data_IF_127548722939
#
_entry.id   IF_127548722939
#
_cell.length_a   1.000
_cell.length_b   1.000
_cell.length_c   1.000
_cell.angle_alpha   90.00
_cell.angle_beta   90.00
_cell.angle_gamma   90.00
#
_symmetry.space_group_name_H-M   'P 1'
#
loop_
_entity.id
_entity.type
_entity.pdbx_description
1 polymer ?
#
# COMPACT_ATOMS: atom_id res chain seq x y z
N UNK A 1 -6.63 -2.46 25.88
CA UNK A 1 -5.33 -2.89 25.10
C UNK A 1 -5.51 -3.78 23.94
N UNK A 2 -4.84 -3.55 22.97
CA UNK A 2 -4.29 -4.09 21.55
C UNK A 2 -4.29 -5.33 22.02
N UNK A 3 -3.43 -5.97 23.32
CA UNK A 3 -3.47 -7.35 23.82
C UNK A 3 -4.48 -8.37 23.71
N UNK A 4 -5.55 -7.01 24.54
CA UNK A 4 -6.57 -8.05 24.40
C UNK A 4 -8.03 -8.09 23.68
N UNK A 5 -8.27 -7.33 22.75
CA UNK A 5 -8.98 -7.21 21.09
C UNK A 5 -8.49 -8.94 20.75
N UNK A 6 -9.33 -9.80 20.79
CA UNK A 6 -9.40 -11.14 20.29
C UNK A 6 -9.50 -11.09 18.74
N UNK A 7 -8.87 -11.78 17.67
CA UNK A 7 -8.88 -11.98 16.21
C UNK A 7 -10.02 -12.15 15.94
N UNK A 8 -11.21 -12.24 16.75
CA UNK A 8 -12.37 -12.07 16.61
C UNK A 8 -13.41 -10.32 16.38
N UNK A 9 -12.50 -9.54 17.14
CA UNK A 9 -12.79 -8.54 17.18
C UNK A 9 -12.21 -7.45 16.04
N UNK A 10 -10.96 -8.03 15.56
CA UNK A 10 -9.81 -7.48 14.81
C UNK A 10 -10.47 -7.86 13.38
N UNK A 11 -11.30 -9.34 13.09
CA UNK A 11 -11.99 -9.15 12.45
C UNK A 11 -13.24 -8.57 11.72
N UNK A 12 -14.35 -8.15 13.21
CA UNK A 12 -14.88 -7.26 13.10
C UNK A 12 -14.81 -5.98 12.77
N UNK A 13 -13.72 -5.64 13.01
CA UNK A 13 -13.22 -3.88 12.86
C UNK A 13 -12.79 -4.18 11.07
N UNK A 14 -12.44 -5.07 11.19
CA UNK A 14 -12.18 -5.43 9.15
C UNK A 14 -13.06 -5.02 8.47
N UNK A 15 -14.25 -5.65 9.00
CA UNK A 15 -15.49 -6.27 8.04
C UNK A 15 -16.45 -5.05 8.22
N UNK A 16 -16.41 -3.92 9.37
CA UNK A 16 -17.02 -2.72 9.80
C UNK A 16 -16.62 -2.02 8.68
N UNK A 17 -15.34 -2.06 8.54
CA UNK A 17 -14.50 -0.62 7.31
C UNK A 17 -14.76 -0.91 5.83
N UNK A 18 -14.76 -2.32 5.88
CA UNK A 18 -15.00 -2.57 4.78
C UNK A 18 -16.61 -1.94 3.74
N UNK A 19 -17.31 -2.71 4.75
CA UNK A 19 -18.91 -1.71 4.43
C UNK A 19 -19.12 -0.61 4.46
N UNK A 20 -18.12 0.37 5.35
CA UNK A 20 -18.93 1.60 5.16
C UNK A 20 -17.72 1.91 3.99
N UNK A 21 -17.09 1.48 3.68
CA UNK A 21 -15.98 1.75 2.24
C UNK A 21 -17.12 1.71 1.56
N UNK A 22 -18.31 0.46 1.06
CA UNK A 22 -18.77 0.07 0.02
C UNK A 22 -19.97 0.89 0.19
N UNK A 23 -20.05 1.17 1.22
CA UNK A 23 -21.64 1.98 1.35
C UNK A 23 -21.12 3.59 1.09
N UNK A 24 -19.98 4.16 1.25
CA UNK A 24 -19.66 5.38 0.85
C UNK A 24 -19.48 5.22 -0.58
N UNK A 25 -19.13 4.22 -1.88
CA UNK A 25 -19.34 4.19 -3.06
C UNK A 25 -18.27 4.38 -3.77
N UNK A 26 -17.05 4.18 -2.48
CA UNK A 26 -14.85 4.37 -2.90
C UNK A 26 -14.46 3.32 -3.29
N UNK A 27 -15.47 1.89 -2.89
CA UNK A 27 -14.97 0.49 -3.47
C UNK A 27 -16.00 -0.53 -3.67
N UNK A 28 -15.75 -1.39 -4.36
CA UNK A 28 -17.00 -2.33 -4.35
C UNK A 28 -16.45 -4.00 -4.54
N UNK A 29 -16.95 -5.10 -3.82
CA UNK A 29 -16.80 -6.22 -4.46
C UNK A 29 -16.67 -6.54 -5.70
N UNK A 30 -15.43 -7.49 -6.09
CA UNK A 30 -15.61 -8.14 -7.42
C UNK A 30 -16.18 -9.45 -7.62
N UNK A 31 -16.01 -9.85 -8.40
CA UNK A 31 -17.09 -11.80 -8.72
C UNK A 31 -16.32 -12.76 -7.43
N UNK A 32 -14.97 -12.12 -7.06
CA UNK A 32 -14.16 -13.23 -6.31
C UNK A 32 -14.59 -12.77 -4.47
N UNK A 33 -15.43 -12.10 -4.62
CA UNK A 33 -15.24 -11.12 -2.83
C UNK A 33 -14.57 -10.67 -2.32
N UNK A 34 -13.73 -9.45 -3.33
CA UNK A 34 -12.68 -9.32 -2.98
C UNK A 34 -13.05 -7.74 -3.17
N UNK A 35 -12.52 -6.62 -2.03
CA UNK A 35 -13.05 -5.44 -1.83
C UNK A 35 -11.93 -4.97 -2.85
N UNK A 36 -12.13 -3.72 -4.06
CA UNK A 36 -11.44 -3.13 -4.73
C UNK A 36 -12.59 -1.82 -4.96
N UNK A 37 -10.78 -0.70 -5.27
CA UNK A 37 -11.19 0.32 -5.42
C UNK A 37 -11.91 0.77 -6.50
N UNK A 38 -13.68 1.69 -6.25
CA UNK A 38 -14.20 2.42 -7.47
C UNK A 38 -13.22 3.35 -8.41
N UNK A 39 -13.34 2.81 -9.44
CA UNK A 39 -12.36 3.55 -10.69
C UNK A 39 -11.19 4.14 -10.49
N UNK A 40 -10.48 2.93 -10.37
CA UNK A 40 -8.84 2.57 -10.14
C UNK A 40 -8.37 2.98 -11.29
N UNK A 41 -7.19 3.90 -10.88
CA UNK A 41 -6.34 4.59 -12.45
C UNK A 41 -5.47 3.48 -12.93
N UNK A 42 -5.28 3.14 -14.28
CA UNK A 42 -4.21 2.88 -14.96
C UNK A 42 -3.04 3.32 -14.78
N UNK A 43 -2.25 1.95 -14.54
CA UNK A 43 -0.65 2.61 -14.43
C UNK A 43 -0.01 3.38 -15.94
N UNK A 44 1.12 3.80 -15.18
CA UNK A 44 1.52 4.82 -16.16
C UNK A 44 2.60 3.77 -17.02
N UNK A 45 2.60 3.92 -18.27
CA UNK A 45 3.25 3.37 -19.27
C UNK A 45 5.13 4.03 -19.14
N UNK A 46 6.20 3.60 -19.19
CA UNK A 46 7.07 3.92 -18.45
C UNK A 46 7.49 4.93 -17.83
N UNK A 47 6.61 4.50 -16.60
CA UNK A 47 7.27 5.79 -15.24
C UNK A 47 8.53 6.77 -15.60
N UNK A 48 8.57 7.76 -15.43
CA UNK A 48 9.99 8.40 -15.35
C UNK A 48 10.21 8.80 -14.12
N UNK A 49 9.55 9.40 -13.14
CA UNK A 49 9.65 9.58 -11.36
C UNK A 49 8.66 8.50 -10.56
N UNK A 50 9.80 7.83 -9.72
CA UNK A 50 8.55 6.54 -9.21
C UNK A 50 9.32 6.34 -7.66
N UNK A 51 7.96 6.85 -7.19
CA UNK A 51 8.46 7.00 -5.42
C UNK A 51 8.27 5.33 -4.84
N UNK A 52 8.99 5.74 -3.65
CA UNK A 52 8.57 4.34 -3.13
C UNK A 52 8.47 4.51 -1.84
N UNK A 53 7.87 4.34 -0.75
CA UNK A 53 6.81 4.73 0.55
C UNK A 53 7.17 3.09 1.42
N UNK A 54 8.33 2.90 2.01
CA UNK A 54 8.63 2.10 2.63
C UNK A 54 9.54 2.29 3.69
N UNK A 55 9.78 1.22 4.92
CA UNK A 55 10.93 1.20 5.40
C UNK A 55 11.92 1.19 4.88
N UNK A 56 13.07 2.27 4.93
CA UNK A 56 14.85 2.05 3.98
C UNK A 56 15.25 1.20 5.13
N UNK A 57 14.85 1.27 6.47
CA UNK A 57 16.27 0.19 6.77
C UNK A 57 15.87 -1.53 6.81
N UNK A 58 14.77 -1.72 5.76
CA UNK A 58 13.78 -3.32 5.95
C UNK A 58 14.65 -4.01 5.13
N UNK A 59 14.86 -5.56 5.09
CA UNK A 59 14.98 -6.02 4.13
C UNK A 59 14.06 -5.86 2.79
N UNK A 60 12.84 -5.57 3.14
CA UNK A 60 11.99 -5.49 1.85
C UNK A 60 13.06 -4.04 1.08
N UNK A 61 12.92 -3.15 1.32
CA UNK A 61 13.67 -1.90 0.88
C UNK A 61 15.26 -2.60 0.34
N UNK A 62 15.81 -3.40 0.36
CA UNK A 62 17.16 -4.33 0.30
C UNK A 62 16.70 -4.25 -0.93
N UNK A 63 15.60 -5.58 -1.44
CA UNK A 63 15.07 -6.52 -2.07
C UNK A 63 14.49 -5.79 -3.35
N UNK A 64 14.08 -4.73 -3.34
CA UNK A 64 13.94 -3.72 -4.13
C UNK A 64 14.89 -3.12 -4.56
N UNK A 65 15.61 -2.58 -3.81
CA UNK A 65 17.08 -1.92 -4.56
C UNK A 65 17.84 -2.65 -5.53
N UNK A 66 17.78 -4.18 -5.32
CA UNK A 66 18.38 -5.19 -5.66
C UNK A 66 17.90 -5.50 -7.11
N UNK A 67 16.44 -5.97 -6.98
CA UNK A 67 15.27 -5.34 -8.42
C UNK A 67 15.50 -4.60 -9.37
N UNK A 68 16.08 -3.34 -8.79
CA UNK A 68 15.95 -1.99 -9.48
C UNK A 68 17.72 -2.26 -10.49
N UNK A 69 18.46 -2.69 -9.24
CA UNK A 69 19.82 -2.86 -10.21
C UNK A 69 19.96 -3.66 -11.17
N UNK A 70 19.34 -5.23 -10.97
CA UNK A 70 19.17 -6.12 -11.84
C UNK A 70 18.39 -6.09 -13.16
N UNK A 71 17.10 -4.58 -13.08
CA UNK A 71 16.25 -4.95 -13.90
C UNK A 71 16.45 -3.73 -15.56
N UNK A 72 17.37 -2.91 -14.73
CA UNK A 72 17.60 -2.03 -16.03
C UNK A 72 17.09 -1.16 -16.72
N UNK A 73 16.38 -0.36 -15.14
CA UNK A 73 14.80 0.81 -15.10
C UNK A 73 16.39 1.99 -14.94
N UNK A 74 16.67 2.08 -16.38
CA UNK A 74 17.65 3.12 -16.69
C UNK A 74 17.43 4.59 -16.84
N UNK A 75 15.89 4.21 -17.22
CA UNK A 75 15.09 5.60 -17.69
C UNK A 75 14.05 6.33 -16.08
N UNK A 76 14.45 5.45 -15.83
CA UNK A 76 13.39 5.75 -14.24
C UNK A 76 14.10 6.48 -13.27
N UNK A 77 13.60 7.20 -12.61
CA UNK A 77 14.16 7.86 -11.04
C UNK A 77 13.48 7.35 -9.89
N UNK A 78 13.85 6.52 -8.82
CA UNK A 78 13.42 6.12 -8.25
C UNK A 78 13.73 7.42 -6.73
N UNK A 79 12.57 7.66 -6.01
CA UNK A 79 12.78 8.16 -5.18
C UNK A 79 12.49 7.58 -3.38
N UNK A 80 12.54 7.59 -2.68
CA UNK A 80 12.82 6.92 -1.51
C UNK A 80 11.77 7.74 -0.55
N UNK A 81 10.70 7.47 0.28
CA UNK A 81 10.34 8.18 1.34
C UNK A 81 10.33 7.53 2.50
N UNK A 82 11.11 7.60 3.58
CA UNK A 82 11.33 6.37 4.62
C UNK A 82 9.94 6.70 5.68
N UNK A 83 9.40 5.39 5.90
CA UNK A 83 8.41 5.64 7.07
C UNK A 83 8.17 4.22 8.15
N UNK A 84 7.71 4.58 9.08
CA UNK A 84 7.42 3.09 9.84
C UNK A 84 6.20 2.09 9.05
N UNK A 85 6.53 0.90 9.16
CA UNK A 85 5.74 0.11 8.95
C UNK A 85 5.04 -0.95 9.24
N UNK A 86 4.82 -0.86 10.80
CA UNK A 86 4.58 -1.95 11.67
C UNK A 86 4.11 -0.53 12.81
N UNK A 87 3.97 -1.45 13.75
CA UNK A 87 3.05 -0.85 14.80
C UNK A 87 2.08 0.78 14.83
N UNK A 88 1.68 0.89 16.46
CA UNK A 88 0.29 1.48 16.29
C UNK A 88 0.80 3.51 15.38
N UNK A 89 2.13 3.59 15.46
CA UNK A 89 2.44 5.08 14.90
C UNK A 89 2.57 4.44 13.42
N UNK A 90 2.62 3.52 12.61
CA UNK A 90 2.70 3.45 11.22
C UNK A 90 1.80 4.35 10.66
N UNK A 91 0.54 4.36 11.32
CA UNK A 91 -0.47 5.00 10.01
C UNK A 91 -0.16 6.29 10.28
N UNK A 92 -0.17 7.19 10.80
CA UNK A 92 0.24 8.61 10.63
C UNK A 92 1.59 8.58 10.09
N UNK A 93 2.74 8.17 10.26
CA UNK A 93 4.22 8.31 9.24
C UNK A 93 3.97 7.85 8.24
N UNK A 94 2.80 6.72 7.36
CA UNK A 94 2.97 6.18 6.26
C UNK A 94 2.08 7.35 5.56
N UNK A 95 0.81 8.13 6.10
CA UNK A 95 -0.15 9.25 5.58
C UNK A 95 0.66 10.42 5.26
N UNK A 96 1.76 10.70 6.35
CA UNK A 96 2.76 12.00 6.73
C UNK A 96 3.48 11.48 4.94
N UNK A 97 4.62 10.34 4.83
CA UNK A 97 5.04 9.89 3.77
C UNK A 97 4.44 9.83 2.57
N UNK A 98 3.08 9.27 2.20
CA UNK A 98 2.50 9.50 1.23
C UNK A 98 2.17 10.76 0.86
N UNK A 99 1.57 11.89 1.95
CA UNK A 99 1.51 13.53 1.33
C UNK A 99 3.00 14.05 0.70
N UNK A 100 4.38 13.72 1.12
CA UNK A 100 5.40 14.27 0.62
C UNK A 100 5.32 13.38 -1.02
N UNK A 101 5.35 11.81 -0.90
CA UNK A 101 5.42 11.48 -1.92
C UNK A 101 4.39 12.44 -3.48
N UNK A 102 3.07 12.63 -3.02
CA UNK A 102 1.94 12.88 -3.57
C UNK A 102 2.40 14.38 -4.20
N UNK A 103 3.16 15.08 -3.60
CA UNK A 103 3.45 16.73 -4.20
C UNK A 103 4.83 17.19 -4.69
N UNK A 104 5.20 15.65 -4.92
CA UNK A 104 6.76 15.46 -5.35
C UNK A 104 7.05 15.41 -7.06
N UNK A 105 5.90 15.42 -7.05
CA UNK A 105 5.66 15.45 -8.71
C UNK A 105 6.03 13.93 -9.37
N UNK A 106 5.39 13.09 -9.34
CA UNK A 106 5.95 11.36 -9.33
C UNK A 106 4.77 10.95 -10.54
N UNK A 107 5.47 10.40 -11.05
CA UNK A 107 4.02 9.41 -12.41
C UNK A 107 3.15 7.93 -11.33
N UNK A 108 4.12 7.19 -10.47
CA UNK A 108 3.27 6.48 -9.17
C UNK A 108 4.14 6.26 -8.26
N UNK A 109 3.30 5.85 -7.17
CA UNK A 109 3.48 5.71 -5.86
C UNK A 109 3.79 3.84 -5.31
N UNK A 110 4.78 3.36 -4.56
CA UNK A 110 4.40 2.12 -4.31
C UNK A 110 4.75 2.24 -2.98
N UNK A 111 3.65 2.06 -2.63
CA UNK A 111 3.81 1.94 -0.71
C UNK A 111 3.94 0.37 -0.85
N UNK A 112 5.47 -0.17 0.20
CA UNK A 112 5.55 -1.42 0.42
C UNK A 112 6.09 -2.15 1.65
N UNK A 113 5.81 -2.90 1.73
CA UNK A 113 5.93 -3.65 3.25
C UNK A 113 6.61 -5.25 3.08
N UNK A 114 7.71 -5.76 3.34
CA UNK A 114 7.83 -7.36 2.98
C UNK A 114 6.92 -8.35 4.10
N UNK A 115 7.22 -9.63 4.28
CA UNK A 115 6.34 -10.55 5.18
C UNK A 115 6.51 -10.17 6.45
N UNK A 116 5.71 -10.40 7.53
CA UNK A 116 5.23 -10.54 8.89
C UNK A 116 4.19 -10.90 9.24
N UNK A 117 4.31 -10.84 10.53
CA UNK A 117 2.84 -11.24 11.02
C UNK A 117 1.81 -10.65 10.85
N UNK A 118 0.25 -11.29 10.86
CA UNK A 118 -0.93 -10.11 10.31
C UNK A 118 -1.06 -9.34 11.39
N UNK A 119 -0.59 -9.49 12.62
CA UNK A 119 -0.84 -8.32 13.97
C UNK A 119 0.16 -6.99 13.32
N UNK A 120 1.35 -7.53 12.44
CA UNK A 120 2.58 -6.53 12.23
C UNK A 120 1.45 -5.67 10.98
N UNK A 121 1.24 -6.48 9.84
CA UNK A 121 0.26 -6.33 8.85
C UNK A 121 -1.40 -4.93 9.36
N UNK A 122 -1.25 -5.06 10.42
CA UNK A 122 -3.03 -4.70 10.95
C UNK A 122 -2.80 -2.87 10.89
N UNK A 123 -1.56 -2.21 10.72
CA UNK A 123 -1.83 -0.71 10.27
C UNK A 123 -2.07 -0.44 8.83
N UNK A 124 -2.02 -1.60 8.12
CA UNK A 124 -2.41 -1.08 6.84
C UNK A 124 -4.13 -1.29 6.73
N UNK A 125 -4.79 -1.79 7.31
CA UNK A 125 -6.12 -1.61 7.99
C UNK A 125 -6.84 -0.33 8.08
N UNK A 126 -5.73 0.52 8.98
CA UNK A 126 -6.44 2.13 8.90
C UNK A 126 -7.34 2.40 8.40
N UNK A 127 -8.09 3.21 9.01
CA UNK A 127 -9.04 3.71 8.38
C UNK A 127 -8.52 5.48 7.19
N UNK A 128 -8.04 6.23 8.31
CA UNK A 128 -7.28 7.32 7.80
C UNK A 128 -6.59 7.44 6.80
N UNK A 129 -5.57 6.17 7.15
CA UNK A 129 -4.81 5.85 6.15
C UNK A 129 -5.33 5.41 4.99
N UNK A 130 -6.61 4.61 4.80
CA UNK A 130 -7.68 3.94 3.54
C UNK A 130 -7.70 5.52 2.86
N UNK A 131 -8.21 6.33 3.67
CA UNK A 131 -8.73 7.65 3.72
C UNK A 131 -7.84 8.75 2.43
N UNK A 132 -6.21 8.56 3.08
CA UNK A 132 -5.58 9.02 2.40
C UNK A 132 -4.62 8.58 1.34
N UNK A 133 -4.99 6.93 1.33
CA UNK A 133 -4.62 6.58 -0.41
C UNK A 133 -6.11 6.97 -1.45
N UNK A 134 -7.06 7.53 -1.10
CA UNK A 134 -8.09 7.19 -1.60
C UNK A 134 -8.14 8.80 -2.51
N UNK A 135 -7.30 9.70 -1.31
CA UNK A 135 -6.98 11.11 -1.66
C UNK A 135 -5.90 11.40 -2.71
N UNK A 136 -5.03 10.41 -3.20
CA UNK A 136 -3.77 10.46 -3.53
C UNK A 136 -3.97 11.25 -4.88
N UNK A 137 -3.40 11.80 -5.51
CA UNK A 137 -3.41 12.79 -6.70
C UNK A 137 -2.56 11.61 -7.81
N UNK A 138 -1.52 10.98 -7.22
CA UNK A 138 -0.50 10.01 -8.11
C UNK A 138 -1.23 8.68 -7.84
N UNK A 139 -1.19 8.10 -9.05
CA UNK A 139 -1.45 6.50 -9.24
C UNK A 139 -0.58 5.65 -7.94
N UNK A 140 -1.30 4.87 -6.94
CA UNK A 140 -0.83 4.25 -5.83
C UNK A 140 -0.42 2.98 -6.26
N UNK A 141 0.54 1.91 -6.24
CA UNK A 141 0.29 0.61 -6.27
C UNK A 141 0.66 0.07 -5.10
N UNK A 142 -0.18 -0.66 -4.31
CA UNK A 142 0.16 -1.37 -2.94
C UNK A 142 0.50 -2.63 -3.29
N UNK A 143 1.74 -2.69 -2.16
CA UNK A 143 2.85 -4.40 -2.01
C UNK A 143 2.96 -4.67 -0.42
N UNK A 144 1.87 -4.57 0.04
CA UNK A 144 1.74 -4.91 1.89
C UNK A 144 1.24 -6.30 2.12
N UNK A 145 -0.08 -6.64 1.20
CA UNK A 145 -0.64 -8.29 1.65
C UNK A 145 -0.02 -9.50 0.93
N UNK A 146 -0.17 -10.43 1.27
CA UNK A 146 -0.18 -11.72 1.35
C UNK A 146 -0.82 -12.07 -0.01
N UNK A 147 -0.01 -13.17 -0.34
CA UNK A 147 -1.48 -13.95 -1.92
C UNK A 147 -2.50 -13.59 -1.84
N UNK A 148 -3.31 -14.40 -0.26
CA UNK A 148 -4.62 -14.66 0.03
C UNK A 148 -5.07 -13.80 1.12
N UNK A 149 -3.98 -12.66 1.74
CA UNK A 149 -4.81 -11.83 2.36
C UNK A 149 -4.59 -10.31 1.81
N UNK A 150 -5.43 -9.89 1.59
CA UNK A 150 -5.86 -8.78 0.91
C UNK A 150 -6.08 -7.35 2.74
N UNK A 151 -4.93 -6.37 2.46
CA UNK A 151 -5.62 -5.20 3.37
C UNK A 151 -6.15 -4.34 3.06
N UNK A 152 -6.72 -3.42 3.50
CA UNK A 152 -7.76 -2.35 3.13
C UNK A 152 -6.81 -1.27 2.24
N UNK A 153 -5.53 -1.01 2.52
CA UNK A 153 -4.46 -0.76 1.65
C UNK A 153 -4.25 -0.98 -0.01
N UNK A 154 -4.74 -2.59 0.21
CA UNK A 154 -4.32 -3.19 -0.96
C UNK A 154 -5.87 -2.80 -1.77
N UNK A 155 -6.85 -2.54 -0.86
CA UNK A 155 -8.10 -2.83 -1.77
C UNK A 155 -8.51 -1.19 -2.12
N UNK A 156 -7.99 -0.28 -1.67
CA UNK A 156 -8.18 1.24 -1.74
C UNK A 156 -7.40 1.79 -3.18
N UNK A 157 -6.36 0.78 -2.91
CA UNK A 157 -4.72 1.28 -4.01
C UNK A 157 -5.54 1.35 -5.44
N UNK A 158 -4.73 2.14 -6.38
CA UNK A 158 -5.14 1.89 -7.86
C UNK A 158 -4.45 0.53 -8.22
N UNK A 159 -3.50 -0.16 -8.32
CA UNK A 159 -3.13 -1.79 -8.18
C UNK A 159 -2.49 -2.17 -7.22
N UNK A 160 -2.76 -3.41 -6.62
CA UNK A 160 -2.17 -4.42 -5.94
C UNK A 160 -1.03 -5.38 -6.43
N UNK A 161 0.30 -5.29 -5.71
CA UNK A 161 1.36 -6.33 -6.38
C UNK A 161 1.32 -7.63 -5.22
N UNK A 162 1.95 -8.38 -5.61
CA UNK A 162 2.03 -9.57 -4.33
C UNK A 162 3.11 -9.30 -3.48
N UNK A 163 4.25 -8.83 -4.13
CA UNK A 163 5.41 -8.28 -3.39
C UNK A 163 6.01 -7.15 -3.67
N UNK A 164 6.89 -6.37 -2.67
CA UNK A 164 7.27 -5.27 -2.86
C UNK A 164 8.34 -5.22 -4.09
N UNK A 165 9.21 -6.70 -4.68
CA UNK A 165 9.53 -6.71 -6.07
C UNK A 165 8.96 -6.70 -7.13
N UNK A 166 7.87 -7.65 -7.01
CA UNK A 166 6.68 -7.69 -7.86
C UNK A 166 6.18 -6.25 -8.30
N UNK A 167 5.98 -5.24 -7.74
CA UNK A 167 5.87 -3.72 -8.10
C UNK A 167 6.36 -3.52 -8.58
N UNK A 168 7.73 -3.20 -8.59
CA UNK A 168 8.87 -3.16 -9.78
C UNK A 168 8.74 -3.74 -10.99
N UNK A 169 8.66 -5.13 -10.89
CA UNK A 169 8.37 -6.05 -12.12
C UNK A 169 6.99 -5.22 -13.18
N UNK A 170 6.25 -5.12 -12.32
CA UNK A 170 4.80 -4.26 -12.87
C UNK A 170 4.79 -2.64 -13.34
N UNK A 171 5.58 -2.20 -12.69
CA UNK A 171 6.00 -0.83 -13.87
C UNK A 171 6.28 -1.21 -15.35
#
# INVERSE_FOLDING_TARGET
>A
SMKEAGAGDLDAAFRALCARLEKAGVARRNINGVLQKVGARPMPRLPKRVGIVTSLSSAAFADIKQRIESSGYFLSKFICFDTLVQGKDAPASIIEALSLADNAGLDVIILARGGGSKEDLWCFNDENLARKILSLKTPIISAVGHEIDYSISDSVSDHRSITPTAAIADL
#
